data_IF_443412778588
#
_entry.id   IF_443412778588
#
_cell.length_a   1.000
_cell.length_b   1.000
_cell.length_c   1.000
_cell.angle_alpha   90.00
_cell.angle_beta   90.00
_cell.angle_gamma   90.00
#
_symmetry.space_group_name_H-M   'P 1'
#
loop_
_entity.id
_entity.type
_entity.pdbx_description
1 polymer ?
#
# COMPACT_ATOMS: atom_id res chain seq x y z
N UNK A 1 13.83 -6.14 -5.00
CA UNK A 1 12.60 -6.35 -5.95
C UNK A 1 11.33 -5.92 -5.07
N UNK A 2 10.69 -5.20 -5.59
CA UNK A 2 9.29 -4.34 -5.11
C UNK A 2 8.52 -5.44 -5.52
N UNK A 3 8.11 -6.24 -4.49
CA UNK A 3 6.54 -6.69 -4.93
C UNK A 3 5.56 -6.27 -3.61
N UNK A 4 4.01 -6.81 -3.84
CA UNK A 4 3.00 -6.18 -2.96
C UNK A 4 2.18 -7.55 -2.41
N UNK A 5 2.04 -7.06 -0.96
CA UNK A 5 0.87 -8.40 -0.49
C UNK A 5 -0.86 -7.35 -0.24
N UNK A 6 -1.71 -8.28 -0.64
CA UNK A 6 -2.59 -7.87 -0.82
C UNK A 6 -3.66 -7.84 0.27
N UNK A 7 -3.70 -7.01 1.34
CA UNK A 7 -4.46 -6.98 2.61
C UNK A 7 -6.19 -7.09 2.17
N UNK A 8 -6.51 -6.21 1.28
CA UNK A 8 -7.94 -5.79 1.37
C UNK A 8 -8.22 -5.67 -0.27
N UNK A 9 -9.06 -6.13 -1.21
CA UNK A 9 -9.84 -5.78 -2.19
C UNK A 9 -11.75 -5.71 -2.68
N UNK A 10 -11.71 -4.62 -2.61
CA UNK A 10 -13.38 -4.09 -3.17
C UNK A 10 -13.61 -3.90 -4.22
N UNK A 11 -14.54 -3.47 -4.81
CA UNK A 11 -14.97 -3.36 -6.07
C UNK A 11 -14.57 -0.90 -6.56
N UNK A 12 -13.92 -0.75 -5.15
CA UNK A 12 -13.90 0.81 -5.24
C UNK A 12 -12.43 0.94 -4.35
N UNK A 13 -11.82 -0.22 -3.77
CA UNK A 13 -10.72 0.82 -2.85
C UNK A 13 -9.70 -1.18 -2.82
N UNK A 14 -8.46 -0.87 -2.62
CA UNK A 14 -7.69 -1.91 -2.50
C UNK A 14 -6.60 -1.29 -1.69
N UNK A 15 -5.63 -2.81 -0.63
CA UNK A 15 -4.99 -2.17 -0.36
C UNK A 15 -3.96 -3.27 -0.01
N UNK A 16 -2.99 -2.94 0.27
CA UNK A 16 -1.59 -3.53 -0.30
C UNK A 16 -0.08 -2.83 1.05
N UNK A 17 0.55 -4.31 1.30
CA UNK A 17 1.42 -4.11 2.08
C UNK A 17 2.75 -3.98 0.56
N UNK A 18 3.67 -3.40 1.08
CA UNK A 18 5.01 -2.90 -0.14
C UNK A 18 6.09 -3.90 0.73
N UNK A 19 6.38 -4.56 -0.05
CA UNK A 19 7.52 -5.40 0.02
C UNK A 19 9.15 -5.07 -0.99
N UNK A 20 10.13 -4.91 -0.31
CA UNK A 20 10.84 -4.98 -1.00
C UNK A 20 12.37 -5.82 -0.70
N UNK A 21 12.66 -6.59 -1.41
CA UNK A 21 13.63 -8.19 -1.08
C UNK A 21 12.81 -9.01 0.21
N UNK A 22 11.63 -9.05 -0.04
CA UNK A 22 11.32 -9.45 1.63
C UNK A 22 10.86 -8.83 2.64
N UNK A 23 11.54 -7.43 2.63
CA UNK A 23 11.31 -6.26 4.08
C UNK A 23 10.16 -5.36 3.46
N UNK A 24 9.50 -5.21 4.80
CA UNK A 24 8.50 -4.02 4.80
C UNK A 24 8.93 -2.56 4.30
N UNK A 25 9.00 -2.08 3.87
CA UNK A 25 9.09 -0.61 3.12
C UNK A 25 7.65 0.58 2.49
N UNK A 26 6.69 -0.42 3.25
CA UNK A 26 5.33 0.53 2.77
C UNK A 26 3.92 0.49 3.05
N UNK A 27 3.29 1.04 3.08
CA UNK A 27 1.65 0.60 2.35
C UNK A 27 1.30 1.49 1.62
N UNK A 28 0.47 1.10 0.19
CA UNK A 28 -0.42 1.75 -0.55
C UNK A 28 -2.07 1.20 -0.14
N UNK A 29 -3.04 2.73 -0.32
CA UNK A 29 -4.65 2.27 -0.17
C UNK A 29 -4.56 3.38 -1.33
N UNK A 30 -4.98 2.30 -1.89
CA UNK A 30 -5.71 2.47 -3.60
C UNK A 30 -7.40 2.75 -3.83
N UNK A 31 -7.70 4.06 -4.28
CA UNK A 31 -9.37 4.37 -3.99
C UNK A 31 -9.77 4.58 -5.79
N UNK A 32 -10.63 3.76 -6.21
CA UNK A 32 -10.86 3.50 -7.64
C UNK A 32 -12.21 4.25 -8.00
N UNK A 33 -12.42 5.57 -8.39
CA UNK A 33 -13.50 6.22 -9.04
C UNK A 33 -13.30 6.65 -10.41
N UNK A 34 -14.03 5.20 -11.16
CA UNK A 34 -13.83 5.53 -12.81
C UNK A 34 -12.54 5.74 -13.32
N UNK A 35 -12.59 6.50 -13.90
CA UNK A 35 -11.08 6.75 -14.64
C UNK A 35 -9.93 7.37 -13.67
N UNK A 36 -10.51 7.92 -12.18
CA UNK A 36 -9.50 8.26 -11.62
C UNK A 36 -9.29 7.16 -10.40
N UNK A 37 -7.58 7.61 -9.89
CA UNK A 37 -7.16 6.83 -8.73
C UNK A 37 -6.78 7.76 -7.93
N UNK A 38 -7.02 7.08 -6.00
CA UNK A 38 -6.43 8.38 -5.47
C UNK A 38 -5.64 6.76 -4.66
N UNK A 39 -3.86 7.25 -4.82
CA UNK A 39 -3.50 6.51 -3.61
C UNK A 39 -2.65 6.84 -2.25
N UNK A 40 -3.01 6.52 -1.42
CA UNK A 40 -1.97 6.87 -0.10
C UNK A 40 -0.83 5.80 0.09
N UNK A 41 0.37 6.71 0.06
CA UNK A 41 1.85 5.79 0.03
C UNK A 41 2.40 6.52 1.27
N UNK A 42 2.33 5.16 2.37
CA UNK A 42 2.76 5.69 3.53
C UNK A 42 3.96 4.47 3.06
N UNK A 43 5.33 5.22 3.41
CA UNK A 43 7.05 4.67 3.34
C UNK A 43 7.45 5.10 4.45
N UNK A 44 9.13 4.25 4.53
CA UNK A 44 9.89 4.76 5.66
C UNK A 44 10.39 6.42 5.85
N UNK A 45 10.28 6.52 7.14
CA UNK A 45 10.65 7.78 7.01
C UNK A 45 12.43 8.84 6.89
N UNK A 46 13.21 7.60 6.66
CA UNK A 46 14.42 7.99 5.41
C UNK A 46 14.12 7.66 3.68
N UNK A 47 13.11 7.77 3.80
CA UNK A 47 12.95 7.29 2.42
C UNK A 47 13.20 8.94 1.66
N UNK A 48 14.20 8.67 0.18
CA UNK A 48 14.71 9.75 -0.59
C UNK A 48 13.36 9.67 -1.30
N UNK A 49 13.85 11.02 -2.20
CA UNK A 49 12.18 11.25 -3.38
C UNK A 49 12.59 10.37 -4.11
N UNK A 50 13.97 10.50 -4.72
CA UNK A 50 14.16 9.16 -5.61
C UNK A 50 13.00 7.53 -5.00
N UNK A 51 13.57 7.43 -4.32
CA UNK A 51 12.90 6.13 -3.62
C UNK A 51 11.47 6.28 -3.38
N UNK A 52 10.83 7.27 -3.12
CA UNK A 52 9.37 7.68 -2.83
C UNK A 52 9.08 7.25 -5.17
N UNK A 53 9.91 8.47 -5.62
CA UNK A 53 9.24 8.27 -7.11
C UNK A 53 8.89 6.30 -7.57
N UNK A 54 10.30 5.76 -7.18
CA UNK A 54 10.06 4.64 -7.57
C UNK A 54 9.37 3.80 -7.07
N UNK A 55 8.94 3.80 -5.41
CA UNK A 55 7.74 3.05 -4.99
C UNK A 55 6.47 3.41 -5.72
N UNK A 56 6.18 4.49 -6.03
CA UNK A 56 4.95 5.45 -6.97
C UNK A 56 5.13 4.63 -8.57
N UNK A 57 5.79 4.51 -9.41
CA UNK A 57 6.39 4.16 -10.93
C UNK A 57 5.90 2.65 -10.58
N UNK A 58 6.11 1.90 -9.39
CA UNK A 58 5.72 0.37 -9.14
C UNK A 58 4.19 0.21 -8.79
N UNK A 59 3.65 0.93 -8.08
CA UNK A 59 2.29 1.34 -7.41
C UNK A 59 2.04 0.91 -8.92
N UNK A 60 2.00 2.13 -10.54
CA UNK A 60 1.11 2.71 -11.07
C UNK A 60 1.45 1.63 -11.66
N UNK A 61 2.34 0.67 -12.16
CA UNK A 61 2.87 -0.39 -13.28
C UNK A 61 2.10 -1.75 -12.82
N UNK A 62 2.40 -1.91 -11.48
CA UNK A 62 1.79 -3.68 -10.91
C UNK A 62 0.55 -3.46 -10.67
N UNK A 63 -0.27 -2.28 -10.19
CA UNK A 63 -1.69 -2.62 -9.28
C UNK A 63 -2.02 -1.43 -10.21
N UNK A 64 -1.80 0.24 -10.54
CA UNK A 64 -3.04 0.84 -11.14
C UNK A 64 -3.71 0.88 -12.33
N UNK A 65 -2.33 0.23 -13.21
CA UNK A 65 -2.66 -0.46 -14.60
C UNK A 65 -3.12 -1.51 -14.86
N UNK A 66 -2.84 -2.53 -13.84
CA UNK A 66 -4.28 -4.19 -13.45
C UNK A 66 -5.31 -3.97 -13.38
N UNK A 67 -5.55 -2.90 -12.65
CA UNK A 67 -6.98 -1.78 -12.25
C UNK A 67 -7.86 -1.36 -13.27
N UNK A 68 -7.43 -0.64 -13.75
CA UNK A 68 -8.04 -0.10 -14.93
C UNK A 68 -6.70 0.49 -15.92
N UNK A 69 -6.64 0.15 -17.45
CA UNK A 69 -5.59 0.61 -17.86
C UNK A 69 -5.77 1.49 -19.01
N UNK A 70 -7.47 1.65 -18.87
CA UNK A 70 -8.16 3.27 -19.22
C UNK A 70 -7.95 4.98 -18.66
N UNK A 71 -7.13 4.87 -16.89
CA UNK A 71 -7.42 5.82 -16.21
C UNK A 71 -6.63 6.97 -17.18
N UNK A 72 -7.25 7.59 -16.36
CA UNK A 72 -7.29 9.31 -16.68
C UNK A 72 -6.09 10.15 -16.05
N UNK A 73 -6.67 10.34 -14.49
CA UNK A 73 -5.53 10.50 -13.71
C UNK A 73 -4.84 9.44 -12.04
N UNK A 74 -3.89 9.66 -11.76
CA UNK A 74 -3.72 8.66 -10.70
C UNK A 74 -2.78 9.99 -10.07
N UNK A 75 -2.85 9.75 -8.75
CA UNK A 75 -2.64 10.77 -7.78
C UNK A 75 -2.67 10.18 -6.74
N UNK A 76 -0.94 10.33 -6.19
CA UNK A 76 -0.07 9.85 -4.81
C UNK A 76 -0.18 10.65 -3.87
N UNK A 77 -0.69 10.61 -2.42
CA UNK A 77 -0.51 11.38 -1.36
C UNK A 77 0.37 10.50 -0.54
N UNK A 78 1.65 11.36 -0.18
CA UNK A 78 2.89 10.59 0.37
C UNK A 78 2.87 10.86 1.82
N UNK A 79 3.27 9.77 2.76
CA UNK A 79 3.46 9.99 4.14
C UNK A 79 4.73 9.39 4.33
N UNK A 80 5.98 9.58 4.85
CA UNK A 80 7.23 9.01 5.42
C UNK A 80 6.85 9.02 7.32
N UNK A 81 6.75 7.97 7.22
CA UNK A 81 6.68 7.84 9.12
C UNK A 81 7.21 6.05 9.25
N UNK A 82 7.06 5.68 10.45
CA UNK A 82 6.76 3.85 10.81
C UNK A 82 5.63 3.63 11.34
N UNK A 83 5.36 2.43 10.80
CA UNK A 83 3.78 2.10 11.09
C UNK A 83 3.50 1.87 13.06
N UNK A 84 2.73 2.30 13.43
CA UNK A 84 2.52 2.20 14.93
C UNK A 84 2.43 1.33 15.53
N UNK A 85 1.25 0.04 14.71
CA UNK A 85 0.91 -0.61 14.76
C UNK A 85 -0.88 -0.84 14.29
N UNK A 86 -1.41 -1.98 14.50
CA UNK A 86 -3.03 -2.53 14.29
C UNK A 86 -3.78 -2.48 15.00
N UNK A 87 -4.40 -2.49 15.10
CA UNK A 87 -5.75 -2.46 16.31
C UNK A 87 -7.13 -2.33 15.54
N UNK A 88 -8.07 -3.44 16.28
CA UNK A 88 -9.10 -3.57 15.68
C UNK A 88 -10.53 -4.48 16.89
N UNK A 89 -11.42 -4.56 16.34
CA UNK A 89 -12.28 -4.78 17.15
C UNK A 89 -12.67 -6.10 18.24
N UNK A 90 -11.54 -6.69 17.95
CA UNK A 90 -11.50 -8.26 18.05
C UNK A 90 -11.18 -8.40 19.78
N UNK A 91 -12.03 -8.62 20.49
CA UNK A 91 -11.56 -9.77 21.12
C UNK A 91 -10.97 -10.85 22.08
N UNK A 92 -9.89 -10.87 21.32
CA UNK A 92 -8.81 -12.18 21.96
C UNK A 92 -7.69 -11.47 22.03
N UNK A 93 -6.97 -11.91 23.26
CA UNK A 93 -6.19 -10.93 24.35
C UNK A 93 -4.84 -11.18 23.90
N UNK A 94 -4.84 -9.88 22.84
CA UNK A 94 -3.05 -9.49 23.02
C UNK A 94 -3.37 -8.48 21.51
N UNK A 95 -3.81 -7.04 22.34
CA UNK A 95 -4.36 -5.78 21.40
C UNK A 95 -2.99 -5.33 19.98
N UNK A 96 -2.48 -6.26 19.99
CA UNK A 96 -1.53 -6.10 18.78
C UNK A 96 -1.21 -7.19 17.52
N UNK A 97 -1.52 -7.05 16.31
CA UNK A 97 -1.90 -7.91 15.66
C UNK A 97 -0.09 -7.74 14.93
N UNK A 98 0.91 -8.59 14.81
CA UNK A 98 2.31 -8.22 14.11
C UNK A 98 2.07 -7.98 12.91
N UNK A 99 2.34 -6.97 12.63
CA UNK A 99 2.41 -7.01 10.43
C UNK A 99 2.98 -7.76 9.50
N UNK A 100 3.64 -8.80 10.41
CA UNK A 100 4.44 -9.82 9.48
C UNK A 100 3.04 -11.52 9.41
N UNK A 101 1.86 -11.20 10.33
CA UNK A 101 0.77 -12.16 10.45
C UNK A 101 -0.02 -12.07 8.83
N UNK A 102 -0.13 -10.64 8.36
CA UNK A 102 -1.16 -10.23 7.34
C UNK A 102 -0.82 -10.35 5.99
N UNK A 103 0.63 -11.10 5.89
CA UNK A 103 0.59 -11.68 4.33
C UNK A 103 1.06 -13.08 4.52
N UNK A 104 0.44 -13.59 5.20
CA UNK A 104 0.10 -15.24 5.10
C UNK A 104 -1.13 -15.99 4.68
N UNK A 105 -1.59 -14.84 4.35
CA UNK A 105 -3.40 -15.78 4.33
C UNK A 105 -4.11 -15.24 2.94
#
# INVERSE_FOLDING_TARGET
>A
MISFDREVRTPHSETYTILDDGEIVGRVDLHLQGPNIHATLCTTPDASDDRVRELIDAVDEQLAMTADPFREDFIVTVWKGVPAGVYGDAEAGDDTISLGELGER
#
